data_IF_974734878741
#
_entry.id   IF_974734878741
#
_cell.length_a   1.000
_cell.length_b   1.000
_cell.length_c   1.000
_cell.angle_alpha   90.00
_cell.angle_beta   90.00
_cell.angle_gamma   90.00
#
_symmetry.space_group_name_H-M   'P 1'
#
loop_
_entity.id
_entity.type
_entity.pdbx_description
1 polymer ?
#
# COMPACT_ATOMS: atom_id res chain seq x y z
N UNK A 1 -10.06 8.28 8.14
CA UNK A 1 -8.91 8.33 6.81
C UNK A 1 -10.07 6.63 6.37
N UNK A 2 -9.86 7.01 4.62
CA UNK A 2 -10.78 6.13 3.61
C UNK A 2 -9.50 4.61 4.19
N UNK A 3 -10.25 3.04 4.98
CA UNK A 3 -9.57 1.70 4.95
C UNK A 3 -8.87 1.57 3.09
N UNK A 4 -9.52 1.63 2.46
CA UNK A 4 -9.52 0.97 0.95
C UNK A 4 -8.19 1.95 0.68
N UNK A 5 -7.87 2.76 1.23
CA UNK A 5 -6.73 4.05 0.46
C UNK A 5 -5.27 2.82 0.89
N UNK A 6 -5.66 2.57 2.21
CA UNK A 6 -4.34 1.98 2.63
C UNK A 6 -4.29 0.19 2.63
N UNK A 7 -5.40 -0.18 1.89
CA UNK A 7 -4.98 -1.32 1.03
C UNK A 7 -4.80 -1.28 -0.19
N UNK A 8 -4.81 -0.32 -0.64
CA UNK A 8 -3.97 0.13 -2.24
C UNK A 8 -2.79 0.21 -2.12
N UNK A 9 -1.86 0.80 -1.22
CA UNK A 9 -0.61 0.88 -1.23
C UNK A 9 -0.12 -0.54 -1.45
N UNK A 10 -0.17 -1.63 -0.67
CA UNK A 10 0.81 -2.91 -1.29
C UNK A 10 -0.31 -3.43 -2.06
N UNK A 11 -1.47 -3.15 -2.60
CA UNK A 11 -2.30 -4.10 -3.32
C UNK A 11 -1.61 -3.59 -4.95
N UNK A 12 -1.17 -2.18 -5.38
CA UNK A 12 -1.06 -1.45 -6.11
C UNK A 12 0.61 -2.05 -6.73
N UNK A 13 1.68 -2.62 -6.26
CA UNK A 13 2.79 -2.76 -6.09
C UNK A 13 2.64 -4.29 -6.54
N UNK A 14 1.93 -5.26 -5.65
CA UNK A 14 1.66 -6.62 -6.18
C UNK A 14 0.68 -6.87 -7.43
N UNK A 15 -0.19 -6.16 -7.64
CA UNK A 15 -0.86 -6.07 -8.78
C UNK A 15 0.13 -6.19 -9.87
N UNK A 16 1.06 -4.40 -9.79
CA UNK A 16 2.00 -4.29 -10.77
C UNK A 16 2.98 -5.98 -11.20
N UNK A 17 3.79 -6.42 -10.04
CA UNK A 17 4.28 -7.06 -10.02
C UNK A 17 3.66 -9.06 -10.84
N UNK A 18 2.07 -8.51 -10.49
CA UNK A 18 1.71 -10.07 -10.72
C UNK A 18 1.28 -9.72 -12.62
N UNK A 19 0.98 -8.67 -13.09
CA UNK A 19 1.03 -8.26 -14.41
C UNK A 19 2.42 -8.54 -14.93
N UNK A 20 3.14 -7.62 -14.64
CA UNK A 20 4.71 -7.81 -14.89
C UNK A 20 5.61 -9.53 -15.06
N UNK A 21 4.86 -9.79 -13.97
CA UNK A 21 5.79 -11.53 -13.53
C UNK A 21 5.04 -12.47 -14.57
N UNK A 22 3.59 -12.65 -14.73
CA UNK A 22 3.24 -13.43 -15.79
C UNK A 22 3.15 -13.28 -17.14
N UNK A 23 3.25 -11.83 -17.43
CA UNK A 23 2.90 -11.52 -18.90
C UNK A 23 4.74 -10.60 -19.61
N UNK A 24 5.60 -11.37 -18.97
CA UNK A 24 7.28 -10.94 -19.01
C UNK A 24 7.72 -11.12 -20.56
N UNK A 25 7.21 -12.45 -21.12
CA UNK A 25 8.08 -13.04 -22.15
C UNK A 25 7.36 -11.70 -22.96
N UNK A 26 5.94 -11.08 -23.12
CA UNK A 26 5.10 -10.16 -24.25
C UNK A 26 5.58 -9.13 -24.14
N UNK A 27 6.21 -8.18 -23.05
CA UNK A 27 6.57 -6.93 -22.58
C UNK A 27 8.15 -6.81 -23.33
N UNK A 28 8.03 -5.54 -23.29
CA UNK A 28 9.62 -5.29 -24.08
C UNK A 28 10.15 -4.66 -21.84
N UNK A 29 11.87 -4.65 -22.41
CA UNK A 29 12.09 -4.95 -20.68
C UNK A 29 12.06 -3.43 -20.60
N UNK A 30 12.11 -2.05 -21.56
CA UNK A 30 11.91 -1.05 -21.01
C UNK A 30 10.19 -0.43 -20.68
N UNK A 31 9.29 -1.28 -21.06
CA UNK A 31 7.75 -0.74 -20.73
C UNK A 31 7.70 -1.33 -19.58
N UNK A 32 8.28 -2.68 -19.46
CA UNK A 32 8.26 -3.16 -18.01
C UNK A 32 8.89 -2.43 -16.65
N UNK A 33 10.19 -2.02 -17.18
CA UNK A 33 10.73 -0.92 -16.18
C UNK A 33 9.93 0.41 -16.29
N UNK A 34 9.39 0.53 -17.12
CA UNK A 34 8.60 1.94 -16.73
C UNK A 34 7.17 1.93 -16.24
N UNK A 35 6.65 0.73 -16.29
CA UNK A 35 5.53 0.10 -15.71
C UNK A 35 5.70 0.04 -14.45
N UNK A 36 6.86 -0.63 -13.76
CA UNK A 36 7.19 -0.61 -12.79
C UNK A 36 7.46 0.40 -11.57
N UNK A 37 7.95 1.58 -12.11
CA UNK A 37 8.51 3.17 -11.58
C UNK A 37 7.12 3.61 -11.33
N UNK A 38 6.12 3.48 -12.43
CA UNK A 38 4.71 3.95 -12.04
C UNK A 38 3.95 3.87 -11.25
N UNK A 39 3.85 2.24 -10.95
CA UNK A 39 3.27 1.47 -9.64
C UNK A 39 3.98 1.68 -8.79
N UNK A 40 5.35 1.94 -8.10
CA UNK A 40 5.73 2.24 -7.28
C UNK A 40 5.48 3.94 -7.33
N UNK A 41 5.75 4.41 -7.90
CA UNK A 41 5.26 6.44 -7.87
C UNK A 41 3.94 6.42 -7.31
N UNK A 42 2.91 5.69 -7.92
CA UNK A 42 1.57 5.73 -7.51
C UNK A 42 1.27 5.26 -5.90
N UNK A 43 2.26 4.26 -5.28
CA UNK A 43 2.10 3.49 -4.47
C UNK A 43 2.65 5.07 -3.57
N UNK A 44 3.63 5.23 -3.61
CA UNK A 44 4.15 6.24 -2.91
C UNK A 44 3.33 7.63 -2.78
N UNK A 45 2.64 8.14 -3.60
CA UNK A 45 2.25 9.60 -3.52
C UNK A 45 0.83 9.13 -2.99
N UNK A 46 0.41 7.83 -2.72
CA UNK A 46 -0.82 7.51 -2.29
C UNK A 46 -0.62 7.24 -0.52
N UNK A 47 0.61 7.18 -0.03
CA UNK A 47 1.24 7.04 0.93
C UNK A 47 1.46 8.00 1.25
N UNK A 48 2.05 8.88 0.73
CA UNK A 48 2.24 10.65 1.08
C UNK A 48 1.07 11.34 1.84
N UNK A 49 -0.41 10.94 0.77
CA UNK A 49 -1.29 11.32 0.93
C UNK A 49 -2.03 10.95 2.54
N UNK A 50 -2.02 9.52 2.41
CA UNK A 50 -2.63 8.67 3.35
C UNK A 50 -2.35 9.20 4.92
N UNK A 51 -0.97 9.35 4.72
CA UNK A 51 -0.07 9.93 6.11
C UNK A 51 -0.25 11.17 6.15
N UNK A 52 -0.52 11.93 5.36
CA UNK A 52 -1.30 13.43 5.78
C UNK A 52 -2.26 13.85 6.40
N UNK A 53 -3.64 13.23 5.41
CA UNK A 53 -4.69 12.34 6.23
C UNK A 53 -4.75 12.07 7.50
N UNK A 54 -3.80 11.24 7.73
CA UNK A 54 -3.61 10.89 9.19
C UNK A 54 -3.26 11.73 10.45
N UNK A 55 -2.26 12.55 10.24
CA UNK A 55 -1.42 13.27 11.02
C UNK A 55 -1.98 14.49 11.26
N UNK A 56 -2.72 15.22 9.86
CA UNK A 56 -3.10 16.70 9.78
C UNK A 56 -4.29 16.61 9.77
N UNK A 57 -5.40 16.30 8.80
CA UNK A 57 -6.53 15.88 8.91
C UNK A 57 -7.52 15.51 10.19
N UNK A 58 -6.97 13.89 10.35
CA UNK A 58 -7.86 13.40 11.39
C UNK A 58 -7.20 13.79 12.91
N UNK A 59 -5.99 13.72 12.88
CA UNK A 59 -4.91 14.44 13.83
C UNK A 59 -5.58 13.18 14.66
N UNK A 60 -5.22 13.47 16.29
CA UNK A 60 -5.26 12.96 17.32
C UNK A 60 -6.69 12.84 18.00
N UNK A 61 -7.05 11.28 18.63
CA UNK A 61 -8.53 11.38 18.87
C UNK A 61 -8.20 10.68 20.08
N UNK A 62 -8.74 11.59 21.36
CA UNK A 62 -8.60 11.39 22.53
C UNK A 62 -7.11 11.73 22.89
N UNK A 63 -6.20 12.57 22.19
CA UNK A 63 -4.31 12.62 22.90
C UNK A 63 -4.10 11.77 22.26
N UNK A 64 -4.23 10.52 21.09
CA UNK A 64 -3.58 9.62 20.54
C UNK A 64 -3.85 9.16 19.01
N UNK A 65 -2.57 9.10 18.22
CA UNK A 65 -2.74 8.22 16.88
C UNK A 65 -3.65 7.21 17.04
N UNK A 66 -4.52 7.51 16.37
CA UNK A 66 -5.29 5.59 16.17
C UNK A 66 -4.61 4.38 15.28
N UNK A 67 -4.09 3.36 16.36
CA UNK A 67 -2.86 2.58 15.65
C UNK A 67 -4.31 1.42 15.08
N UNK A 68 -4.04 0.53 13.98
CA UNK A 68 -4.93 -0.30 14.11
C UNK A 68 -3.55 -1.42 14.30
N UNK A 69 -4.53 -1.85 16.13
CA UNK A 69 -3.66 -3.01 16.28
C UNK A 69 -5.07 -4.36 16.01
N UNK A 70 -5.10 -4.77 15.75
CA UNK A 70 -6.03 -6.23 15.69
C UNK A 70 -4.75 -7.53 16.26
N UNK A 71 -4.99 -7.15 17.37
CA UNK A 71 -4.79 -8.82 18.26
C UNK A 71 -5.08 -10.28 17.90
N UNK A 72 -4.24 -10.59 17.29
CA UNK A 72 -4.40 -12.23 16.79
C UNK A 72 -3.70 -13.01 17.61
N UNK A 73 -4.19 -13.57 18.22
CA UNK A 73 -3.86 -14.60 19.16
C UNK A 73 -2.89 -15.69 18.15
N UNK A 74 -1.91 -15.70 18.06
CA UNK A 74 -0.89 -16.25 17.13
C UNK A 74 -1.02 -17.98 17.38
N UNK A 75 -1.00 -18.16 18.74
CA UNK A 75 -1.03 -19.43 18.88
C UNK A 75 -1.51 -19.96 20.88
N UNK A 76 -2.75 -20.40 20.71
CA UNK A 76 -3.32 -20.75 21.92
C UNK A 76 -2.34 -22.10 22.46
N UNK A 77 -1.54 -22.13 23.65
CA UNK A 77 -1.08 -23.18 24.36
C UNK A 77 -1.75 -23.51 25.39
N UNK A 78 -2.52 -24.71 25.15
CA UNK A 78 -3.18 -25.18 26.57
C UNK A 78 -2.20 -25.85 27.16
#
# INVERSE_FOLDING_TARGET
MNLINLLLIPAIPLTVFLILGIFSHKIKPAVSGVVGVAGLATSTLLSYYTAWQYFFVQGKLDGVYQTFVEKITWMRFT
#
